data_IF_057929686337
#
_entry.id   IF_057929686337
#
_cell.length_a   1.000
_cell.length_b   1.000
_cell.length_c   1.000
_cell.angle_alpha   90.00
_cell.angle_beta   90.00
_cell.angle_gamma   90.00
#
_symmetry.space_group_name_H-M   'P 1'
#
loop_
_entity.id
_entity.type
_entity.pdbx_description
1 polymer ?
#
# COMPACT_ATOMS: atom_id res chain seq x y z
N UNK A 1 -22.85 -25.80 -16.34
CA UNK A 1 -22.38 -24.25 -16.34
C UNK A 1 -20.93 -24.29 -17.12
N UNK A 2 -20.94 -22.74 -18.24
CA UNK A 2 -20.20 -23.17 -19.27
C UNK A 2 -18.69 -22.17 -18.86
N UNK A 3 -18.00 -22.81 -19.77
CA UNK A 3 -16.53 -22.30 -19.08
C UNK A 3 -16.62 -21.29 -19.50
N UNK A 4 -16.95 -20.39 -20.04
CA UNK A 4 -17.43 -18.71 -20.37
C UNK A 4 -16.96 -17.99 -18.71
N UNK A 5 -17.71 -18.44 -18.41
CA UNK A 5 -17.88 -17.59 -16.98
C UNK A 5 -16.82 -17.55 -16.41
N UNK A 6 -16.00 -18.91 -16.37
CA UNK A 6 -14.77 -18.65 -15.08
C UNK A 6 -13.71 -17.91 -16.02
N UNK A 7 -13.72 -17.86 -17.44
CA UNK A 7 -12.64 -16.78 -17.65
C UNK A 7 -13.01 -15.62 -17.58
N UNK A 8 -14.53 -14.89 -17.41
CA UNK A 8 -14.55 -13.46 -17.03
C UNK A 8 -14.53 -13.22 -15.90
N UNK A 9 -14.68 -13.60 -14.60
CA UNK A 9 -14.05 -13.70 -13.18
C UNK A 9 -12.72 -13.59 -13.20
N UNK A 10 -11.62 -14.59 -13.80
CA UNK A 10 -10.19 -14.62 -13.41
C UNK A 10 -9.93 -13.65 -14.09
N UNK A 11 -10.29 -12.55 -15.37
CA UNK A 11 -9.87 -11.59 -15.67
C UNK A 11 -10.64 -10.27 -14.47
N UNK A 12 -11.61 -10.37 -14.22
CA UNK A 12 -12.03 -9.09 -13.05
C UNK A 12 -11.46 -8.86 -11.92
N UNK A 13 -10.54 -10.23 -11.39
CA UNK A 13 -10.17 -9.92 -9.62
C UNK A 13 -8.63 -9.12 -10.09
N UNK A 14 -7.95 -8.79 -10.83
CA UNK A 14 -6.61 -7.89 -10.28
C UNK A 14 -7.05 -6.46 -10.52
N UNK A 15 -7.92 -6.56 -11.56
CA UNK A 15 -8.71 -5.01 -12.35
C UNK A 15 -9.19 -4.66 -11.02
N UNK A 16 -9.98 -5.48 -10.37
CA UNK A 16 -10.55 -4.73 -9.04
C UNK A 16 -9.91 -4.41 -8.42
N UNK A 17 -8.75 -5.22 -7.94
CA UNK A 17 -7.50 -5.11 -6.55
C UNK A 17 -6.20 -3.74 -7.41
N UNK A 18 -6.43 -3.74 -7.93
CA UNK A 18 -5.47 -2.60 -8.70
C UNK A 18 -6.43 -1.12 -8.37
N UNK A 19 -7.59 -1.41 -8.97
CA UNK A 19 -8.60 -0.15 -8.62
C UNK A 19 -9.13 0.27 -6.66
N UNK A 20 -9.25 -1.00 -5.93
CA UNK A 20 -9.14 -1.46 -4.65
C UNK A 20 -7.89 -0.34 -4.04
N UNK A 21 -6.29 -0.71 -4.75
CA UNK A 21 -5.28 -0.23 -4.20
C UNK A 21 -5.47 1.27 -4.47
N UNK A 22 -5.66 1.79 -5.53
CA UNK A 22 -5.53 3.19 -5.80
C UNK A 22 -6.54 3.76 -5.29
N UNK A 23 -8.10 3.51 -4.73
CA UNK A 23 -8.80 4.85 -3.89
C UNK A 23 -8.07 4.49 -2.50
N UNK A 24 -8.13 3.29 -2.12
CA UNK A 24 -7.36 2.82 -0.88
C UNK A 24 -6.24 3.78 -0.56
N UNK A 25 -5.05 3.91 -0.95
CA UNK A 25 -3.94 5.08 -0.93
C UNK A 25 -4.47 6.50 -1.07
N UNK A 26 -5.60 7.00 -1.87
CA UNK A 26 -6.15 8.39 -1.49
C UNK A 26 -6.75 8.76 -0.25
N UNK A 27 -7.67 7.43 0.14
CA UNK A 27 -8.42 7.36 1.21
C UNK A 27 -7.68 7.37 2.37
N UNK A 28 -6.70 6.68 2.32
CA UNK A 28 -5.67 6.81 3.40
C UNK A 28 -5.14 8.45 4.23
N UNK A 29 -4.78 9.08 2.74
CA UNK A 29 -4.41 10.12 2.97
C UNK A 29 -5.19 11.60 3.64
N UNK A 30 -6.48 11.32 4.01
CA UNK A 30 -6.90 11.76 5.06
C UNK A 30 -6.95 11.44 6.22
N UNK A 31 -6.28 10.74 6.17
CA UNK A 31 -5.84 10.17 7.73
C UNK A 31 -3.79 10.91 8.11
N UNK A 32 -3.71 10.51 9.32
CA UNK A 32 -2.31 11.00 8.88
C UNK A 32 -1.88 9.30 8.90
N UNK A 33 -0.75 9.04 8.33
CA UNK A 33 -0.02 7.80 7.13
C UNK A 33 0.79 7.90 8.00
N UNK A 34 1.25 8.74 8.39
CA UNK A 34 3.42 8.86 9.19
C UNK A 34 3.30 9.03 10.52
N UNK A 35 2.05 8.78 11.44
CA UNK A 35 2.17 9.31 12.81
C UNK A 35 3.34 8.32 13.48
N UNK A 36 4.06 8.76 13.54
CA UNK A 36 5.14 8.30 15.01
C UNK A 36 4.24 7.64 15.82
N UNK A 37 4.34 6.16 16.40
CA UNK A 37 3.68 5.85 17.61
C UNK A 37 4.68 5.93 18.97
N UNK A 38 4.15 6.78 19.14
CA UNK A 38 4.39 7.26 21.58
C UNK A 38 4.39 5.90 22.48
N UNK A 39 3.46 4.63 21.41
CA UNK A 39 3.38 3.64 22.08
C UNK A 39 4.69 2.78 22.11
N UNK A 40 5.14 3.21 23.04
CA UNK A 40 6.21 2.23 23.49
C UNK A 40 5.36 0.90 24.00
N UNK A 41 6.98 -0.21 24.88
CA UNK A 41 6.84 -1.10 25.86
C UNK A 41 6.05 -0.88 26.93
N UNK A 42 6.33 0.28 27.63
CA UNK A 42 6.16 0.71 28.49
C UNK A 42 4.41 1.41 29.01
N UNK A 43 3.99 1.84 27.53
CA UNK A 43 3.01 2.91 27.37
C UNK A 43 2.10 2.64 26.29
N UNK A 44 1.31 1.93 26.36
CA UNK A 44 0.57 0.90 25.13
C UNK A 44 -0.48 2.16 24.50
N UNK A 45 -1.06 2.23 23.63
CA UNK A 45 -2.38 3.28 22.88
C UNK A 45 -3.30 3.49 23.56
N UNK A 46 -3.67 2.16 24.16
CA UNK A 46 -4.97 2.02 25.35
C UNK A 46 -5.05 2.72 26.26
N UNK A 47 -3.91 3.41 26.89
CA UNK A 47 -3.35 4.01 28.23
C UNK A 47 -3.27 5.62 27.65
N UNK A 48 -3.82 5.79 26.35
CA UNK A 48 -3.29 7.30 26.42
C UNK A 48 -4.79 7.86 26.17
N UNK A 49 -5.60 8.49 26.69
CA UNK A 49 -6.49 9.70 26.36
C UNK A 49 -6.25 10.42 25.10
N UNK A 50 -6.90 10.80 24.41
CA UNK A 50 -6.56 11.79 22.75
C UNK A 50 -6.07 13.19 23.54
N UNK A 51 -5.78 13.60 24.30
CA UNK A 51 -5.14 14.59 25.72
C UNK A 51 -3.66 14.46 25.06
N UNK A 52 -3.77 12.98 25.43
CA UNK A 52 -1.81 12.48 25.91
C UNK A 52 -1.58 12.02 24.22
N UNK A 53 -2.50 11.56 23.40
CA UNK A 53 -1.57 11.57 22.01
C UNK A 53 -1.68 13.18 21.43
N UNK A 54 -2.17 14.31 21.84
CA UNK A 54 -2.07 15.62 21.12
C UNK A 54 -0.51 15.65 21.83
N UNK A 55 -0.26 15.50 23.62
CA UNK A 55 0.77 15.90 24.28
C UNK A 55 1.83 15.24 23.39
N UNK A 56 1.96 13.84 23.28
CA UNK A 56 2.73 12.52 22.71
C UNK A 56 3.46 13.26 20.98
N UNK A 57 2.35 13.91 20.69
CA UNK A 57 2.51 14.58 19.56
C UNK A 57 3.40 15.73 19.33
N UNK A 58 3.30 16.59 20.39
CA UNK A 58 4.18 17.70 20.61
C UNK A 58 5.44 17.28 20.30
N UNK A 59 6.23 16.20 20.68
CA UNK A 59 7.22 15.35 20.74
C UNK A 59 7.15 14.80 19.23
N UNK A 60 6.44 14.75 18.06
CA UNK A 60 6.76 14.45 16.93
C UNK A 60 7.84 15.45 16.08
N UNK A 61 8.28 14.78 15.02
CA UNK A 61 9.51 15.11 14.44
C UNK A 61 9.46 16.61 14.23
N UNK A 62 10.42 17.78 14.26
CA UNK A 62 10.51 19.29 13.48
C UNK A 62 9.84 18.69 12.26
N UNK A 63 8.70 20.49 12.30
CA UNK A 63 7.90 20.40 11.76
C UNK A 63 8.07 20.32 10.14
N UNK A 64 9.05 20.35 9.24
CA UNK A 64 10.04 19.63 8.00
C UNK A 64 9.91 17.96 7.89
N UNK A 65 9.78 17.57 9.13
CA UNK A 65 10.07 16.51 8.65
C UNK A 65 8.84 15.65 8.57
N UNK A 66 7.49 16.23 9.15
CA UNK A 66 6.55 15.69 9.02
C UNK A 66 5.70 16.59 7.73
N UNK A 67 5.83 17.56 7.31
CA UNK A 67 6.03 18.12 5.92
C UNK A 67 6.59 16.74 4.86
N UNK A 68 7.70 16.56 5.07
CA UNK A 68 8.45 15.82 3.94
C UNK A 68 7.82 14.40 3.80
N UNK A 69 7.41 13.80 4.75
CA UNK A 69 6.72 12.31 4.78
C UNK A 69 5.21 12.82 4.29
N UNK A 70 4.89 13.62 4.88
CA UNK A 70 3.31 14.11 3.95
C UNK A 70 3.55 14.14 2.31
N UNK A 71 4.69 14.93 1.84
CA UNK A 71 5.08 15.02 0.63
C UNK A 71 5.58 13.58 -0.18
N UNK A 72 6.01 12.60 0.74
CA UNK A 72 6.19 11.40 0.36
C UNK A 72 4.85 10.18 0.02
N UNK A 73 3.88 10.62 0.79
CA UNK A 73 3.07 10.07 1.11
C UNK A 73 2.22 10.17 -0.72
N UNK A 74 1.85 11.66 -0.97
CA UNK A 74 1.09 12.08 -1.76
C UNK A 74 1.99 11.97 -3.24
N UNK A 75 3.10 11.87 -3.06
CA UNK A 75 3.95 10.72 -4.45
C UNK A 75 3.54 9.65 -4.42
N UNK A 76 3.59 8.76 -2.90
CA UNK A 76 3.42 7.11 -3.48
C UNK A 76 2.06 7.12 -3.96
N UNK A 77 0.85 8.07 -3.64
CA UNK A 77 -0.12 7.83 -4.31
C UNK A 77 -0.06 8.35 -5.62
N UNK A 78 0.64 8.71 -6.05
CA UNK A 78 0.67 9.36 -7.22
C UNK A 78 1.28 8.32 -8.12
N UNK A 79 1.93 7.74 -7.46
CA UNK A 79 2.88 6.35 -8.37
C UNK A 79 1.87 5.19 -8.58
N UNK A 80 1.12 5.02 -7.30
CA UNK A 80 0.71 3.89 -7.35
C UNK A 80 -0.93 3.91 -8.17
N UNK A 81 -1.15 5.48 -8.04
CA UNK A 81 -2.32 5.66 -9.63
C UNK A 81 -1.68 5.79 -10.96
N UNK A 82 -0.77 6.03 -11.13
CA UNK A 82 -0.19 6.13 -12.73
C UNK A 82 0.47 4.70 -12.82
N UNK A 83 1.31 4.11 -12.01
CA UNK A 83 1.13 2.14 -12.27
C UNK A 83 0.14 1.56 -12.54
N UNK A 84 -1.21 1.79 -11.89
CA UNK A 84 -2.70 1.04 -11.88
C UNK A 84 -3.00 1.72 -13.54
N UNK A 85 -3.26 3.31 -13.66
CA UNK A 85 -3.45 3.87 -14.82
C UNK A 85 -2.89 2.82 -16.37
N UNK A 86 -1.39 2.77 -16.13
CA UNK A 86 -0.70 1.89 -16.97
C UNK A 86 -0.93 0.42 -16.95
N UNK A 87 -1.29 -0.22 -16.04
CA UNK A 87 -1.64 -2.17 -15.87
C UNK A 87 -2.96 -2.02 -16.45
N UNK A 88 -3.60 -1.33 -16.25
CA UNK A 88 -5.14 -1.62 -16.80
C UNK A 88 -5.30 -1.31 -18.33
N UNK A 89 -4.43 -0.13 -18.64
CA UNK A 89 -4.42 0.09 -20.39
C UNK A 89 -3.14 -0.72 -21.07
N UNK A 90 -2.38 -1.41 -20.44
CA UNK A 90 -1.10 -2.08 -21.18
C UNK A 90 -1.55 -3.53 -21.43
N UNK A 91 -2.15 -4.05 -20.05
CA UNK A 91 -2.23 -5.48 -20.31
C UNK A 91 -0.69 -6.57 -20.28
N UNK A 92 0.02 -6.51 -20.25
CA UNK A 92 1.21 -6.96 -20.90
C UNK A 92 1.76 -6.92 -19.03
N UNK A 93 2.58 -7.91 -19.24
CA UNK A 93 3.23 -8.76 -18.35
C UNK A 93 4.53 -7.74 -17.54
N UNK A 94 4.86 -6.60 -18.23
CA UNK A 94 5.66 -5.52 -18.26
C UNK A 94 4.93 -4.85 -16.88
N UNK A 95 3.97 -4.71 -17.49
CA UNK A 95 3.10 -3.59 -16.13
C UNK A 95 3.30 -5.07 -14.82
N UNK A 96 2.64 -5.71 -14.68
CA UNK A 96 2.51 -6.67 -13.64
C UNK A 96 4.13 -6.38 -12.78
N UNK A 97 4.98 -6.21 -13.50
CA UNK A 97 6.27 -6.49 -13.15
C UNK A 97 6.84 -4.93 -12.12
N UNK A 98 6.00 -3.55 -12.76
CA UNK A 98 5.97 -2.85 -12.87
C UNK A 98 5.17 -2.29 -11.72
N UNK A 99 3.89 -2.65 -11.53
CA UNK A 99 2.92 -3.10 -9.92
C UNK A 99 3.85 -3.86 -9.04
N UNK A 100 4.02 -4.76 -9.23
CA UNK A 100 4.78 -5.72 -8.00
C UNK A 100 6.16 -4.62 -7.48
N UNK A 101 6.68 -4.07 -8.26
CA UNK A 101 7.80 -3.71 -7.74
C UNK A 101 7.78 -2.09 -7.17
N UNK A 102 6.98 -1.48 -7.87
CA UNK A 102 6.39 -0.21 -7.36
C UNK A 102 6.14 -0.66 -5.59
N UNK A 103 5.27 -1.32 -5.61
CA UNK A 103 3.93 -1.62 -4.61
C UNK A 103 4.85 -2.31 -3.28
N UNK A 104 6.28 -3.13 -4.03
CA UNK A 104 7.30 -3.57 -2.98
C UNK A 104 7.93 -2.69 -2.23
N UNK A 105 8.78 -1.63 -2.88
CA UNK A 105 9.19 -0.70 -3.22
C UNK A 105 8.70 0.76 -2.04
N UNK A 106 7.54 0.74 -2.34
CA UNK A 106 7.09 1.43 -1.28
C UNK A 106 6.94 0.94 -0.05
N UNK A 107 6.73 -0.34 -0.45
CA UNK A 107 6.65 -0.98 0.81
C UNK A 107 7.64 -1.52 2.40
N UNK A 108 8.54 -1.63 1.28
CA UNK A 108 9.90 -1.76 2.07
C UNK A 108 10.67 -0.43 2.52
N UNK A 109 10.12 0.96 1.49
CA UNK A 109 10.33 2.15 2.31
C UNK A 109 9.55 2.56 3.68
N UNK A 110 8.54 2.29 3.30
CA UNK A 110 7.66 2.33 4.64
C UNK A 110 7.78 1.75 5.86
N UNK A 111 8.50 0.31 5.66
CA UNK A 111 9.01 -0.38 6.89
C UNK A 111 9.98 0.07 7.13
N UNK A 112 10.81 0.35 6.38
CA UNK A 112 12.27 1.23 7.14
C UNK A 112 12.22 2.49 7.79
N UNK A 113 11.40 3.43 7.33
CA UNK A 113 11.24 4.43 8.07
C UNK A 113 10.56 4.55 9.51
N UNK A 114 9.57 3.52 9.43
CA UNK A 114 8.97 3.20 10.48
C UNK A 114 9.90 2.08 11.89
N UNK A 115 10.98 1.19 11.07
CA UNK A 115 11.34 0.64 11.84
C UNK A 115 12.74 1.15 12.21
N UNK A 116 13.26 2.19 11.81
CA UNK A 116 14.39 3.16 12.02
C UNK A 116 14.14 4.20 12.86
N UNK A 117 12.73 4.14 13.27
CA UNK A 117 11.61 5.49 14.22
C UNK A 117 11.55 3.91 15.96
N UNK A 118 11.61 2.73 15.78
CA UNK A 118 11.17 1.69 16.53
C UNK A 118 12.24 0.46 16.34
N UNK A 119 13.26 0.34 16.70
CA UNK A 119 14.61 -0.56 15.82
C UNK A 119 13.69 -2.67 16.28
N UNK A 120 12.38 -2.66 16.37
CA UNK A 120 12.28 -4.53 16.69
C UNK A 120 11.01 -4.02 15.43
N UNK A 121 11.56 -4.74 14.25
CA UNK A 121 9.56 -5.33 13.81
C UNK A 121 8.66 -5.86 14.76
N UNK A 122 8.94 -6.51 15.71
CA UNK A 122 7.80 -7.09 16.31
C UNK A 122 7.17 -6.34 17.40
N UNK A 123 7.94 -5.13 17.52
CA UNK A 123 7.21 -4.00 18.31
C UNK A 123 6.13 -3.10 16.99
N UNK A 124 7.04 -2.95 15.51
CA UNK A 124 5.54 -2.37 14.70
C UNK A 124 4.02 -3.51 14.55
N UNK A 125 4.65 -5.27 14.81
CA UNK A 125 3.67 -5.92 14.36
C UNK A 125 2.41 -6.04 15.62
N UNK A 126 3.48 -5.92 16.61
CA UNK A 126 2.39 -6.00 17.92
C UNK A 126 1.59 -4.48 18.36
N UNK A 127 2.22 -3.33 17.52
CA UNK A 127 1.08 -1.97 17.08
C UNK A 127 0.22 -2.09 16.19
N UNK A 128 0.15 -2.96 15.29
CA UNK A 128 -0.61 -2.96 14.14
C UNK A 128 -2.15 -2.88 14.63
N UNK A 129 -2.32 -3.39 15.73
CA UNK A 129 -4.20 -3.50 16.02
C UNK A 129 -4.67 -1.77 16.83
N UNK A 130 -3.47 -1.62 17.34
CA UNK A 130 -3.60 0.29 17.38
C UNK A 130 -3.23 1.56 16.69
N UNK A 131 -2.83 0.99 15.17
CA UNK A 131 -2.39 1.97 14.52
C UNK A 131 -3.61 2.34 13.85
N UNK A 132 -2.91 3.54 13.19
CA UNK A 132 -4.48 4.45 12.59
C UNK A 132 -4.77 3.90 11.78
N UNK A 133 -6.30 3.87 11.57
CA UNK A 133 -6.92 3.50 10.05
C UNK A 133 -5.89 3.75 8.67
N UNK A 134 -5.73 4.81 8.48
CA UNK A 134 -5.00 5.69 7.51
C UNK A 134 -3.79 4.68 7.08
N UNK A 135 -2.93 4.57 8.29
CA UNK A 135 -1.90 3.65 8.04
C UNK A 135 -2.09 2.51 7.62
N UNK A 136 -3.28 1.74 7.78
CA UNK A 136 -3.55 0.60 8.00
C UNK A 136 -4.35 0.12 6.34
N UNK A 137 -4.58 1.20 6.03
CA UNK A 137 -5.05 1.39 4.35
C UNK A 137 -3.86 1.95 3.61
N UNK A 138 -2.67 2.86 4.09
CA UNK A 138 -1.78 2.55 2.82
C UNK A 138 -1.04 1.59 2.57
N UNK A 139 -0.64 0.48 4.27
CA UNK A 139 -0.01 -0.55 3.40
C UNK A 139 -0.84 -1.63 2.78
N UNK A 140 -2.19 -1.67 3.64
CA UNK A 140 -3.11 -2.45 2.74
C UNK A 140 -3.05 -2.45 0.85
N UNK A 141 -2.47 -0.74 0.87
CA UNK A 141 -3.24 -0.43 -1.05
C UNK A 141 -1.86 -0.80 -1.16
N UNK A 142 -0.48 -0.88 -0.68
CA UNK A 142 0.62 -1.60 -1.35
C UNK A 142 0.22 -3.28 -1.76
N UNK A 143 0.57 -3.21 -0.53
CA UNK A 143 -0.39 -5.00 -0.43
C UNK A 143 -1.18 -5.46 -1.98
N UNK A 144 -2.28 -5.18 -1.77
CA UNK A 144 -3.19 -4.99 -2.85
C UNK A 144 -2.53 -4.97 -4.24
N UNK A 145 -1.65 -3.79 -4.69
CA UNK A 145 -1.11 -3.56 -5.98
C UNK A 145 0.41 -4.39 -5.80
N UNK A 146 0.97 -5.14 -5.19
CA UNK A 146 1.82 -6.20 -5.45
C UNK A 146 1.21 -7.50 -5.51
N UNK A 147 -0.38 -7.90 -4.90
CA UNK A 147 -0.40 -9.20 -5.31
C UNK A 147 -1.71 -8.97 -6.57
N UNK A 148 -1.96 -7.54 -6.99
CA UNK A 148 -2.35 -8.04 -8.10
C UNK A 148 -1.46 -7.41 -9.64
N UNK A 149 -0.38 -7.05 -8.97
CA UNK A 149 0.93 -7.59 -9.86
C UNK A 149 0.96 -8.97 -10.13
N UNK A 150 1.90 -9.61 -8.92
CA UNK A 150 1.75 -10.86 -9.20
C UNK A 150 1.02 -11.89 -9.92
N UNK A 151 -0.88 -11.42 -9.81
CA UNK A 151 -1.48 -11.72 -10.92
C UNK A 151 -1.83 -11.69 -12.24
N UNK A 152 -0.97 -10.51 -12.23
CA UNK A 152 -1.19 -10.45 -14.05
C UNK A 152 0.31 -10.89 -14.55
N UNK A 153 1.37 -11.01 -13.69
CA UNK A 153 3.00 -11.96 -14.17
C UNK A 153 2.40 -13.44 -13.98
N UNK A 154 1.37 -14.01 -13.54
CA UNK A 154 1.07 -15.74 -13.43
C UNK A 154 -0.08 -16.01 -14.66
N UNK A 155 -0.60 -14.63 -15.50
CA UNK A 155 -1.35 -15.09 -16.41
C UNK A 155 -0.53 -15.83 -17.50
N UNK A 156 -1.15 -16.55 -18.50
CA UNK A 156 -0.64 -16.58 -19.45
C UNK A 156 -0.63 -16.21 -20.44
N UNK A 157 0.02 -15.86 -21.33
CA UNK A 157 0.30 -14.65 -22.91
C UNK A 157 -0.86 -15.64 -23.63
N UNK A 158 -1.80 -14.97 -24.53
CA UNK A 158 -2.34 -15.79 -25.54
C UNK A 158 -1.06 -16.23 -26.45
N UNK A 159 -1.33 -17.13 -26.84
CA UNK A 159 -0.33 -17.65 -27.74
C UNK A 159 -0.45 -17.29 -29.14
N UNK A 160 -0.14 -16.43 -29.78
CA UNK A 160 -0.53 -15.36 -31.24
C UNK A 160 -0.48 -17.32 -32.09
N UNK A 161 -1.88 -17.41 -32.87
CA UNK A 161 -1.92 -18.84 -33.72
C UNK A 161 -1.69 -18.62 -34.77
N UNK A 162 -0.45 -19.16 -35.00
CA UNK A 162 0.56 -19.05 -36.46
C UNK A 162 -0.21 -19.26 -37.67
N UNK A 163 -1.67 -19.67 -37.25
CA UNK A 163 -2.82 -20.23 -38.75
C UNK A 163 -3.75 -19.10 -39.13
N UNK A 164 -3.25 -17.89 -38.24
CA UNK A 164 -3.96 -16.34 -38.84
C UNK A 164 -2.87 -15.47 -39.96
N UNK A 165 -2.10 -16.24 -39.96
CA UNK A 165 -0.68 -15.55 -41.43
C UNK A 165 -1.20 -15.78 -42.63
#
# INVERSE_FOLDING_TARGET
MTSSQHYSRARRTPAALLIISAVTIWIALFGPVWTYLPATTTTPATTLTFADLTAASAFSPDGLQAAFYQWIAWLFAALTTATVIVALRSRRKTAGIACALVGTLQLLFTIFVNVSAAPQMSALLSALPYTRLGTILFLGSMVALIIAGAQLLLRPEPTVDPSSA
#
